data_IF_109282442868
#
_entry.id   IF_109282442868
#
_cell.length_a   1.000
_cell.length_b   1.000
_cell.length_c   1.000
_cell.angle_alpha   90.00
_cell.angle_beta   90.00
_cell.angle_gamma   90.00
#
_symmetry.space_group_name_H-M   'P 1'
#
loop_
_entity.id
_entity.type
_entity.pdbx_description
1 polymer ?
#
# COMPACT_ATOMS: atom_id res chain seq x y z
N UNK A 1 7.98 3.23 -37.95
CA UNK A 1 6.88 4.17 -37.05
C UNK A 1 7.65 3.93 -36.16
N UNK A 2 8.15 4.26 -35.42
CA UNK A 2 8.11 4.37 -34.23
C UNK A 2 7.06 5.11 -33.09
N UNK A 3 6.10 4.61 -32.18
CA UNK A 3 5.12 4.57 -31.44
C UNK A 3 5.69 5.33 -30.10
N UNK A 4 6.06 6.36 -30.25
CA UNK A 4 6.49 7.39 -28.78
C UNK A 4 5.33 7.02 -27.85
N UNK A 5 5.69 6.12 -26.71
CA UNK A 5 4.84 5.92 -25.66
C UNK A 5 5.01 7.62 -24.96
N UNK A 6 4.08 8.14 -25.14
CA UNK A 6 3.69 9.29 -24.14
C UNK A 6 2.76 8.75 -23.01
N UNK A 7 2.98 8.50 -21.83
CA UNK A 7 3.37 8.24 -20.83
C UNK A 7 2.35 9.57 -20.05
N UNK A 8 1.30 10.00 -19.41
CA UNK A 8 0.70 10.81 -19.00
C UNK A 8 1.57 11.54 -17.80
N UNK A 9 1.72 12.43 -17.76
CA UNK A 9 2.85 13.00 -16.79
C UNK A 9 2.11 12.98 -15.26
N UNK A 10 3.14 12.66 -14.55
CA UNK A 10 2.78 12.49 -13.20
C UNK A 10 3.28 13.87 -12.42
N UNK A 11 1.88 14.20 -11.52
CA UNK A 11 2.42 15.50 -10.61
C UNK A 11 2.78 14.76 -9.46
N UNK A 12 3.70 15.32 -9.00
CA UNK A 12 4.70 15.10 -8.11
C UNK A 12 4.00 16.55 -6.78
N UNK A 13 3.55 16.21 -5.58
CA UNK A 13 3.46 17.43 -4.75
C UNK A 13 3.01 17.02 -3.44
N UNK A 14 3.19 18.02 -2.36
CA UNK A 14 3.15 17.78 -1.13
C UNK A 14 1.80 18.29 -1.02
N UNK A 15 0.76 16.98 0.33
CA UNK A 15 -0.82 17.52 0.25
C UNK A 15 -0.46 18.64 1.79
N UNK A 16 0.08 19.86 1.95
CA UNK A 16 -0.04 21.00 3.07
C UNK A 16 -1.43 20.66 3.62
N UNK A 17 -2.07 20.07 3.32
CA UNK A 17 -3.66 19.89 4.64
C UNK A 17 -2.93 18.48 5.62
N UNK A 18 -2.06 17.33 5.29
CA UNK A 18 -1.97 16.77 6.49
C UNK A 18 -0.75 17.41 7.18
N UNK A 19 -0.60 16.62 8.50
CA UNK A 19 0.41 16.80 9.57
C UNK A 19 1.36 15.82 10.07
N UNK A 20 1.75 15.04 9.66
CA UNK A 20 2.79 15.40 8.64
C UNK A 20 2.40 15.68 7.41
N UNK A 21 3.47 16.41 6.70
CA UNK A 21 3.44 16.50 5.19
C UNK A 21 3.40 15.34 4.23
N UNK A 22 2.57 14.70 3.54
CA UNK A 22 2.40 13.21 2.69
C UNK A 22 2.71 13.61 1.69
N UNK A 23 3.83 13.44 0.60
CA UNK A 23 4.20 13.33 -0.61
C UNK A 23 2.97 12.57 -1.27
N UNK A 24 2.38 13.19 -2.17
CA UNK A 24 1.89 12.20 -3.20
C UNK A 24 2.03 12.11 -5.42
N UNK A 25 2.05 11.39 -5.97
CA UNK A 25 1.80 11.05 -6.96
C UNK A 25 0.57 11.22 -7.15
N UNK A 26 0.10 12.16 -8.37
CA UNK A 26 -1.18 12.00 -9.25
C UNK A 26 -1.13 11.53 -10.36
N UNK A 27 -1.21 10.50 -11.05
CA UNK A 27 -1.04 10.70 -12.48
C UNK A 27 -2.50 10.46 -13.21
N UNK A 28 -2.69 10.99 -14.13
CA UNK A 28 -4.25 10.79 -15.03
C UNK A 28 -3.99 10.42 -16.02
N UNK A 29 -4.81 9.28 -16.80
CA UNK A 29 -4.62 9.00 -17.63
C UNK A 29 -5.02 9.84 -19.28
N UNK A 30 -4.55 9.49 -20.14
CA UNK A 30 -4.83 10.12 -22.04
C UNK A 30 -6.19 9.98 -22.12
N UNK A 31 -6.61 8.79 -21.65
CA UNK A 31 -8.26 8.39 -22.54
C UNK A 31 -8.82 7.76 -20.76
N UNK A 32 -9.44 8.76 -19.94
CA UNK A 32 -10.11 8.47 -18.67
C UNK A 32 -11.24 7.63 -19.40
N UNK A 33 -11.44 6.08 -18.41
CA UNK A 33 -12.31 5.58 -18.50
C UNK A 33 -13.34 6.08 -17.00
N UNK A 34 -14.59 5.73 -17.58
CA UNK A 34 -15.80 5.84 -16.70
C UNK A 34 -15.47 4.97 -15.21
N UNK A 35 -14.29 5.05 -14.51
CA UNK A 35 -14.60 4.41 -13.34
C UNK A 35 -13.80 5.25 -12.11
N UNK A 36 -13.86 4.56 -11.18
CA UNK A 36 -13.11 5.37 -9.68
C UNK A 36 -11.43 5.96 -10.36
N UNK A 37 -11.10 6.80 -8.98
CA UNK A 37 -9.47 6.47 -8.76
C UNK A 37 -8.92 5.53 -8.27
N UNK A 38 -7.73 5.57 -8.63
CA UNK A 38 -7.01 4.30 -7.47
C UNK A 38 -5.99 5.21 -6.52
N UNK A 39 -6.27 4.41 -5.71
CA UNK A 39 -5.40 4.98 -3.80
C UNK A 39 -4.02 3.86 -4.25
N UNK A 40 -2.75 3.77 -3.70
CA UNK A 40 -1.73 2.77 -4.08
C UNK A 40 -1.27 3.12 -2.68
N UNK A 41 -1.05 1.98 -1.84
CA UNK A 41 -0.31 2.56 -0.42
C UNK A 41 0.78 1.17 -0.45
N UNK A 42 1.98 1.63 -0.20
CA UNK A 42 2.89 0.55 -0.58
C UNK A 42 3.33 0.35 0.69
N UNK A 43 4.54 -0.59 0.78
CA UNK A 43 5.04 -1.50 1.88
C UNK A 43 5.57 -1.16 2.59
N UNK A 44 6.24 -1.49 3.62
CA UNK A 44 7.24 -1.16 5.05
C UNK A 44 8.58 -0.79 4.02
N UNK A 45 9.73 -0.26 4.14
CA UNK A 45 10.72 0.77 3.70
C UNK A 45 10.82 0.79 2.54
N UNK A 46 9.68 1.22 2.05
CA UNK A 46 9.40 0.95 0.10
C UNK A 46 9.32 2.61 -0.21
N UNK A 47 8.73 2.86 -1.35
CA UNK A 47 8.35 4.29 -1.73
C UNK A 47 7.02 3.87 -2.81
N UNK A 48 6.81 5.24 -2.89
CA UNK A 48 6.07 5.38 -4.57
C UNK A 48 6.84 4.80 -5.73
N UNK A 49 7.97 5.54 -5.61
CA UNK A 49 8.96 5.14 -6.64
C UNK A 49 9.41 3.91 -6.85
N UNK A 50 9.56 3.08 -5.80
CA UNK A 50 9.91 1.58 -5.68
C UNK A 50 8.72 1.06 -6.14
N UNK A 51 8.21 0.74 -5.28
CA UNK A 51 6.52 0.12 -5.02
C UNK A 51 5.43 0.30 -6.58
N UNK A 52 5.62 1.29 -7.20
CA UNK A 52 4.14 1.62 -7.94
C UNK A 52 5.20 2.29 -9.38
N UNK A 53 5.92 3.03 -9.32
CA UNK A 53 6.61 3.68 -11.05
C UNK A 53 7.34 2.60 -11.55
N UNK A 54 8.63 2.31 -10.91
CA UNK A 54 9.51 1.49 -11.12
C UNK A 54 9.04 0.06 -11.56
N UNK A 55 8.04 -0.17 -11.12
CA UNK A 55 7.67 -1.52 -10.98
C UNK A 55 6.36 -1.60 -12.27
N UNK A 56 6.29 -0.04 -13.12
CA UNK A 56 5.13 0.10 -13.70
C UNK A 56 3.74 -0.22 -13.29
N UNK A 57 3.54 -0.37 -12.69
CA UNK A 57 2.19 0.11 -11.68
C UNK A 57 1.27 1.32 -12.12
N UNK A 58 1.65 2.40 -12.26
CA UNK A 58 1.35 3.63 -12.55
C UNK A 58 1.04 3.97 -14.21
N UNK A 59 1.74 3.50 -14.86
CA UNK A 59 1.86 3.29 -16.15
C UNK A 59 0.92 2.26 -16.28
N UNK A 60 0.47 0.93 -15.71
CA UNK A 60 -0.35 -0.02 -16.11
C UNK A 60 -1.55 0.33 -15.98
N UNK A 61 -1.84 1.24 -15.07
CA UNK A 61 -3.15 1.62 -14.44
C UNK A 61 -3.78 2.87 -15.04
N UNK A 62 -2.64 3.89 -15.63
CA UNK A 62 -2.98 4.78 -16.38
C UNK A 62 -3.54 4.74 -17.89
N UNK A 63 -2.90 3.55 -18.09
CA UNK A 63 -2.73 2.93 -19.79
C UNK A 63 -4.23 2.49 -19.83
N UNK A 64 -4.89 1.80 -18.43
CA UNK A 64 -6.15 1.01 -18.80
C UNK A 64 -7.06 2.53 -18.15
N UNK A 65 -6.89 3.65 -18.43
CA UNK A 65 -7.92 5.11 -18.63
C UNK A 65 -7.91 5.64 -17.11
N UNK A 66 -7.03 4.69 -15.60
CA UNK A 66 -7.79 5.02 -14.32
C UNK A 66 -6.71 6.56 -14.03
N UNK A 67 -7.05 7.03 -13.28
CA UNK A 67 -6.36 8.28 -12.27
C UNK A 67 -5.64 7.40 -11.44
N UNK A 68 -4.63 7.72 -11.02
CA UNK A 68 -3.78 6.94 -9.71
C UNK A 68 -3.41 8.54 -8.52
N UNK A 69 -3.70 7.92 -7.43
CA UNK A 69 -2.94 8.33 -6.27
C UNK A 69 -1.93 7.87 -5.68
N UNK A 70 -0.93 8.14 -5.91
CA UNK A 70 0.08 7.21 -4.93
C UNK A 70 0.18 8.01 -3.71
N UNK A 71 0.92 7.29 -2.71
CA UNK A 71 1.27 7.86 -1.29
C UNK A 71 2.23 7.49 -1.37
N UNK A 72 3.37 7.76 -0.53
CA UNK A 72 4.49 8.01 0.38
C UNK A 72 4.08 7.83 1.61
N UNK A 73 4.42 6.83 2.69
CA UNK A 73 3.91 6.64 3.66
C UNK A 73 4.40 7.91 5.16
N UNK A 74 4.43 8.03 6.03
CA UNK A 74 5.45 8.69 6.97
C UNK A 74 6.89 8.28 6.90
N UNK A 75 7.61 8.73 6.88
CA UNK A 75 9.03 8.43 6.85
C UNK A 75 9.63 7.35 6.49
N UNK A 76 8.67 7.84 5.21
CA UNK A 76 9.38 7.06 3.56
C UNK A 76 9.41 7.75 2.32
N UNK A 77 9.96 7.83 1.10
CA UNK A 77 10.24 8.30 0.22
C UNK A 77 10.18 10.12 0.19
N UNK A 78 9.74 10.75 -0.59
CA UNK A 78 9.72 12.31 -0.18
C UNK A 78 8.97 12.68 0.89
N UNK A 79 8.11 11.75 1.39
CA UNK A 79 7.45 12.45 3.13
C UNK A 79 7.97 12.49 4.50
N UNK A 80 7.25 13.69 4.45
CA UNK A 80 8.38 13.92 6.12
C UNK A 80 8.23 12.89 7.21
N UNK A 81 9.06 13.27 8.16
CA UNK A 81 9.58 11.86 9.28
C UNK A 81 9.66 12.59 10.38
N UNK A 82 8.63 12.62 11.19
CA UNK A 82 7.98 13.27 12.24
C UNK A 82 8.92 12.77 13.36
N UNK A 83 8.99 13.24 14.44
CA UNK A 83 9.66 12.91 15.39
C UNK A 83 8.51 11.90 16.09
N UNK A 84 7.49 12.07 16.79
CA UNK A 84 6.33 11.98 16.72
C UNK A 84 5.57 10.44 16.69
N UNK A 85 6.12 10.01 17.50
CA UNK A 85 5.43 8.28 16.99
C UNK A 85 3.54 7.78 16.78
N UNK A 86 3.01 9.40 17.43
CA UNK A 86 1.40 9.12 17.16
C UNK A 86 0.82 9.50 15.60
N UNK A 87 2.17 10.14 15.07
CA UNK A 87 1.96 10.41 13.67
C UNK A 87 2.33 9.00 12.64
N UNK A 88 2.41 7.93 13.15
CA UNK A 88 2.62 6.82 12.07
C UNK A 88 1.45 5.65 13.11
N UNK A 89 0.85 6.06 13.80
CA UNK A 89 -0.01 5.17 13.76
C UNK A 89 -0.96 4.82 12.65
N UNK A 90 -1.27 3.19 12.39
CA UNK A 90 -2.50 2.84 11.40
C UNK A 90 -3.39 4.33 11.74
N UNK A 91 -4.16 4.24 12.70
CA UNK A 91 -5.64 5.45 12.29
C UNK A 91 -5.08 6.66 11.93
N UNK A 92 -4.01 7.23 11.89
CA UNK A 92 -3.62 8.35 11.87
C UNK A 92 -2.87 7.82 10.61
N UNK A 93 -2.41 7.64 10.34
CA UNK A 93 -2.30 6.99 8.39
C UNK A 93 -3.52 7.06 7.72
N UNK A 94 -4.43 6.00 7.94
CA UNK A 94 -6.05 6.90 7.42
C UNK A 94 -6.77 7.55 7.12
N UNK A 95 -6.17 8.50 8.45
CA UNK A 95 -6.91 9.98 8.42
C UNK A 95 -6.78 10.54 7.56
N UNK A 96 -4.92 10.69 7.27
CA UNK A 96 -4.35 11.35 6.48
C UNK A 96 -4.77 10.95 4.93
N UNK A 97 -4.09 9.29 4.55
CA UNK A 97 -5.38 8.90 3.45
C UNK A 97 -6.40 9.69 2.90
N UNK A 98 -7.47 9.35 3.93
CA UNK A 98 -8.82 10.07 3.68
C UNK A 98 -8.92 11.51 2.97
N UNK A 99 -7.91 11.95 4.26
CA UNK A 99 -7.52 13.33 3.66
C UNK A 99 -7.64 13.59 2.18
N UNK A 100 -6.12 13.10 1.67
CA UNK A 100 -5.21 13.05 0.56
C UNK A 100 -6.83 12.73 -0.29
N UNK A 101 -7.27 11.58 -0.47
CA UNK A 101 -8.34 10.85 -1.49
C UNK A 101 -9.28 12.16 -2.11
N UNK A 102 -9.58 12.82 -0.96
CA UNK A 102 -11.10 13.43 -0.51
C UNK A 102 -10.14 14.75 -1.25
N UNK A 103 -9.35 15.46 -1.15
CA UNK A 103 -8.93 16.64 -1.70
C UNK A 103 -8.58 16.09 -3.00
N UNK A 104 -7.86 14.68 -3.55
CA UNK A 104 -7.79 14.98 -4.92
C UNK A 104 -8.99 14.45 -5.59
N UNK A 105 -10.28 15.11 -5.01
CA UNK A 105 -11.72 14.76 -5.85
C UNK A 105 -12.14 13.27 -5.38
N UNK A 106 -11.63 12.10 -5.08
CA UNK A 106 -12.66 11.17 -4.92
C UNK A 106 -13.88 11.49 -3.60
N UNK A 107 -14.88 10.98 -4.31
CA UNK A 107 -16.17 11.11 -3.77
C UNK A 107 -17.11 10.15 -3.29
N UNK A 108 -17.80 10.05 -2.50
CA UNK A 108 -18.50 8.67 -1.54
C UNK A 108 -19.46 7.83 -3.42
N UNK A 109 -19.89 6.74 -3.00
CA UNK A 109 -19.90 6.06 -3.94
C UNK A 109 -21.76 6.29 -4.48
N UNK A 110 -22.23 6.67 -5.80
CA UNK A 110 -23.12 6.92 -5.88
C UNK A 110 -24.40 6.24 -7.08
N UNK A 111 -25.25 5.82 -6.81
CA UNK A 111 -25.83 5.02 -7.56
C UNK A 111 -25.98 5.59 -9.34
N UNK A 112 -25.34 5.06 -10.59
CA UNK A 112 -25.66 5.35 -11.48
C UNK A 112 -24.67 6.30 -12.00
N UNK A 113 -23.48 6.56 -11.23
CA UNK A 113 -22.03 7.38 -11.53
C UNK A 113 -20.68 6.24 -11.04
N UNK A 114 -20.33 5.38 -12.20
CA UNK A 114 -19.53 4.60 -12.29
C UNK A 114 -18.25 5.09 -12.01
N UNK A 115 -17.67 6.43 -12.06
CA UNK A 115 -16.85 7.22 -11.80
C UNK A 115 -16.64 7.48 -10.22
N UNK A 116 -17.75 7.51 -9.54
CA UNK A 116 -17.87 7.93 -8.29
C UNK A 116 -17.04 6.42 -7.15
N UNK A 117 -16.67 6.75 -5.92
CA UNK A 117 -15.64 5.86 -5.14
C UNK A 117 -14.84 6.06 -5.52
N UNK A 118 -13.55 4.88 -4.65
CA UNK A 118 -12.93 4.88 -4.83
C UNK A 118 -11.87 3.24 -4.95
N UNK A 119 -11.00 3.17 -5.81
CA UNK A 119 -10.36 1.75 -5.58
C UNK A 119 -9.32 1.94 -5.05
N UNK A 120 -8.86 0.57 -4.11
CA UNK A 120 -7.23 0.52 -2.96
C UNK A 120 -6.77 -0.45 -3.64
N UNK A 121 -5.33 -0.36 -3.73
CA UNK A 121 -4.21 -1.21 -4.20
C UNK A 121 -3.20 -0.69 -2.97
N UNK A 122 -3.32 -2.16 -2.09
CA UNK A 122 -2.16 -2.02 -0.92
C UNK A 122 -1.26 -3.26 -0.80
N UNK A 123 0.32 -2.70 -0.62
CA UNK A 123 0.80 -4.02 -0.90
C UNK A 123 1.58 -4.32 0.31
N UNK A 124 2.27 -5.42 1.03
CA UNK A 124 2.45 -6.08 2.51
C UNK A 124 2.28 -4.72 3.39
N UNK A 125 2.94 -3.80 4.51
CA UNK A 125 2.50 -3.11 5.29
C UNK A 125 0.88 -2.37 4.85
N UNK A 126 1.17 -1.68 3.37
CA UNK A 126 -0.04 -1.21 2.51
C UNK A 126 -1.17 -1.93 2.53
N UNK A 127 -0.86 -3.11 2.44
CA UNK A 127 -2.05 -4.23 2.56
C UNK A 127 -3.06 -3.87 3.57
N UNK A 128 -2.19 -4.09 5.05
CA UNK A 128 -3.26 -3.94 6.17
C UNK A 128 -4.02 -2.48 5.76
N UNK A 129 -3.02 -1.53 6.14
CA UNK A 129 -3.76 -0.34 5.63
C UNK A 129 -5.00 0.02 4.84
N UNK A 130 -4.80 -0.56 3.80
CA UNK A 130 -6.02 -1.09 2.54
C UNK A 130 -7.24 -1.43 3.24
N UNK A 131 -6.64 -2.98 3.95
CA UNK A 131 -7.73 -3.82 4.56
C UNK A 131 -8.67 -2.75 5.54
N UNK A 132 -7.91 -2.23 6.17
CA UNK A 132 -8.95 -1.46 7.28
C UNK A 132 -9.38 -0.09 6.80
N UNK A 133 -8.99 0.21 5.76
CA UNK A 133 -9.22 1.91 4.85
C UNK A 133 -10.30 1.31 4.09
N UNK A 134 -10.20 -0.07 3.98
CA UNK A 134 -11.63 -0.56 3.01
C UNK A 134 -13.26 -0.38 4.68
N UNK A 135 -12.71 -1.13 5.52
CA UNK A 135 -13.48 -1.59 6.57
C UNK A 135 -14.13 0.06 7.10
N UNK A 136 -13.42 0.92 7.20
CA UNK A 136 -13.61 2.39 7.91
C UNK A 136 -14.33 3.16 6.77
N UNK A 137 -14.23 2.71 5.29
CA UNK A 137 -14.80 3.81 4.64
C UNK A 137 -15.69 2.81 3.53
N UNK A 138 -16.82 2.29 3.85
CA UNK A 138 -17.64 1.50 2.88
C UNK A 138 -18.35 2.53 1.92
N UNK A 139 -18.97 3.73 2.47
CA UNK A 139 -19.23 4.59 1.97
C UNK A 139 -18.37 5.29 0.53
N UNK A 140 -16.88 4.85 0.59
CA UNK A 140 -15.97 5.26 -0.35
C UNK A 140 -15.57 4.59 -1.15
N UNK A 141 -15.02 2.97 -0.42
CA UNK A 141 -14.23 2.30 -1.19
C UNK A 141 -15.32 1.08 -2.28
N UNK A 142 -14.56 0.96 -3.49
CA UNK A 142 -15.33 0.18 -4.25
C UNK A 142 -15.30 -0.91 -4.19
N UNK A 143 -13.81 -1.47 -4.75
CA UNK A 143 -12.89 -2.72 -4.68
C UNK A 143 -11.43 -2.50 -4.80
N UNK A 144 -10.39 -3.45 -3.37
CA UNK A 144 -9.63 -3.41 -3.27
C UNK A 144 -8.81 -4.82 -3.19
N UNK A 145 -7.22 -4.34 -3.96
CA UNK A 145 -6.64 -5.36 -4.61
C UNK A 145 -5.70 -5.54 -3.32
N UNK A 146 -5.55 -6.33 -2.69
CA UNK A 146 -3.72 -6.96 -1.56
C UNK A 146 -2.71 -7.41 -2.00
N UNK A 147 -1.64 -6.89 -2.67
CA UNK A 147 -0.86 -7.71 -2.55
C UNK A 147 0.53 -8.32 -1.59
N UNK A 148 0.31 -9.51 -1.68
CA UNK A 148 1.38 -9.71 -0.18
C UNK A 148 0.68 -9.73 1.18
N UNK A 149 -0.48 -9.82 1.62
CA UNK A 149 -1.18 -9.47 2.94
C UNK A 149 -0.98 -10.10 3.55
N UNK A 150 -0.84 -10.00 5.05
CA UNK A 150 -0.92 -11.01 6.35
C UNK A 150 -1.81 -11.16 6.59
N UNK A 151 -2.38 -11.80 7.48
CA UNK A 151 -3.62 -11.92 9.03
C UNK A 151 -3.56 -11.38 9.97
N UNK A 152 -2.11 -11.37 10.06
CA UNK A 152 -1.54 -11.02 11.27
C UNK A 152 -0.33 -9.57 11.12
N UNK A 153 -0.47 -9.07 12.15
CA UNK A 153 0.37 -8.05 12.26
C UNK A 153 1.85 -8.09 11.55
N UNK A 154 2.22 -7.72 10.46
CA UNK A 154 3.96 -8.22 9.87
C UNK A 154 5.01 -7.74 10.79
N UNK A 155 4.91 -6.66 11.80
CA UNK A 155 5.76 -6.13 12.70
C UNK A 155 5.64 -6.48 13.95
N UNK A 156 4.49 -7.26 14.31
CA UNK A 156 4.45 -7.66 15.74
C UNK A 156 5.19 -8.20 16.48
N UNK A 157 6.52 -9.03 16.12
CA UNK A 157 7.55 -9.67 16.35
C UNK A 157 8.55 -8.69 15.97
N UNK A 158 8.73 -8.02 15.24
CA UNK A 158 10.05 -6.60 15.42
C UNK A 158 10.72 -6.60 16.69
N UNK A 159 11.64 -7.12 17.02
CA UNK A 159 12.93 -6.41 17.92
C UNK A 159 13.16 -5.13 17.40
N UNK A 160 12.41 -4.30 17.97
CA UNK A 160 13.16 -2.67 17.84
C UNK A 160 14.12 -2.38 18.94
N UNK A 161 14.40 -2.88 20.01
CA UNK A 161 15.44 -2.30 20.81
C UNK A 161 16.65 -3.08 20.41
N UNK A 162 16.29 -4.54 19.51
CA UNK A 162 17.61 -4.84 18.76
C UNK A 162 18.17 -4.21 17.72
N UNK A 163 16.93 -3.65 16.80
CA UNK A 163 17.07 -2.69 15.59
C UNK A 163 17.86 -1.74 16.55
N UNK A 164 17.32 -0.13 17.79
CA UNK A 164 18.28 0.33 18.08
C UNK A 164 19.48 0.54 18.40
N UNK A 165 20.19 -1.21 19.42
CA UNK A 165 21.37 -1.03 19.33
C UNK A 165 21.91 -1.31 18.28
N UNK A 166 21.45 -1.89 17.10
CA UNK A 166 22.20 -2.35 15.78
C UNK A 166 22.58 -0.92 15.44
N UNK A 167 21.90 -0.04 15.31
CA UNK A 167 21.98 1.71 14.93
C UNK A 167 22.81 2.41 15.58
N UNK A 168 23.00 2.11 17.10
CA UNK A 168 23.30 2.85 17.95
C UNK A 168 24.91 2.54 17.88
N UNK A 169 25.33 1.12 18.34
CA UNK A 169 27.14 0.63 18.20
C UNK A 169 27.12 -0.06 17.31
N UNK A 170 26.39 -1.15 16.29
CA UNK A 170 26.79 -2.13 15.40
C UNK A 170 26.51 -3.83 16.43
N UNK A 171 25.67 -3.30 17.20
CA UNK A 171 25.36 -4.94 18.06
C UNK A 171 24.49 -5.43 17.08
N UNK A 172 25.14 -6.81 16.95
CA UNK A 172 24.09 -7.48 15.95
C UNK A 172 22.75 -8.13 16.19
N UNK A 173 21.38 -8.21 14.94
CA UNK A 173 20.06 -8.28 15.54
C UNK A 173 20.35 -10.38 15.13
N UNK A 174 19.90 -10.22 16.30
CA UNK A 174 20.12 -12.10 16.27
C UNK A 174 18.40 -12.36 15.86
N UNK A 175 17.74 -12.01 16.17
CA UNK A 175 15.99 -12.42 15.57
C UNK A 175 16.63 -12.28 13.58
N UNK A 176 16.43 -13.30 13.14
CA UNK A 176 16.82 -13.35 11.53
C UNK A 176 15.49 -12.00 10.78
N UNK A 177 14.06 -12.11 11.20
CA UNK A 177 13.36 -11.41 10.69
C UNK A 177 13.55 -9.97 10.70
N UNK A 178 13.77 -9.19 12.06
CA UNK A 178 13.87 -8.17 12.22
C UNK A 178 16.23 -7.68 11.39
N UNK A 179 16.45 -8.79 11.42
CA UNK A 179 17.57 -8.29 10.77
C UNK A 179 17.76 -7.92 9.18
N UNK A 180 16.48 -9.16 8.80
CA UNK A 180 16.14 -9.01 7.44
C UNK A 180 15.64 -7.95 6.75
N UNK A 181 14.45 -7.40 8.00
CA UNK A 181 13.52 -6.04 7.45
C UNK A 181 14.71 -4.73 7.74
N UNK A 182 15.73 -4.67 8.57
CA UNK A 182 16.49 -3.91 9.19
C UNK A 182 17.60 -3.30 7.76
N UNK A 183 18.20 -4.79 7.19
CA UNK A 183 18.73 -4.61 6.20
C UNK A 183 18.41 -4.02 4.91
N UNK A 184 17.31 -4.46 4.76
CA UNK A 184 16.24 -3.62 3.70
C UNK A 184 16.00 -2.82 3.58
N UNK A 185 15.73 -1.85 4.85
CA UNK A 185 15.37 -0.52 5.11
C UNK A 185 16.60 0.35 4.90
N UNK A 186 17.87 -0.18 5.53
CA UNK A 186 18.99 0.40 4.83
C UNK A 186 19.42 0.02 3.74
N UNK A 187 19.13 -0.33 2.53
CA UNK A 187 18.97 -0.48 1.42
C UNK A 187 18.42 0.16 0.36
N UNK A 188 17.70 0.44 1.20
CA UNK A 188 16.02 1.20 0.29
C UNK A 188 16.62 2.55 0.61
N UNK A 189 16.85 3.57 -0.86
CA UNK A 189 16.74 4.96 -1.23
C UNK A 189 15.84 5.43 -0.48
N UNK A 190 15.95 6.94 0.28
CA UNK A 190 15.28 7.63 0.43
C UNK A 190 14.60 7.04 2.21
N UNK A 191 14.62 6.08 2.52
CA UNK A 191 14.31 5.47 3.89
C UNK A 191 15.07 6.37 4.54
N UNK A 192 14.62 7.18 5.71
CA UNK A 192 14.84 7.02 7.38
C UNK A 192 15.05 6.05 8.80
N UNK A 193 15.90 5.58 8.73
CA UNK A 193 15.83 3.91 9.91
C UNK A 193 15.21 4.87 11.05
N UNK A 194 15.48 6.08 11.30
CA UNK A 194 14.87 6.34 12.49
C UNK A 194 13.28 6.28 12.45
N UNK A 195 12.98 7.03 11.46
CA UNK A 195 11.75 7.33 11.15
C UNK A 195 10.95 5.92 10.92
N UNK A 196 11.77 4.99 10.35
CA UNK A 196 10.92 3.49 10.31
C UNK A 196 10.96 2.64 11.69
N UNK A 197 11.70 3.12 12.56
CA UNK A 197 11.52 2.54 14.04
C UNK A 197 10.42 3.25 14.57
N UNK A 198 10.09 4.95 14.42
CA UNK A 198 9.06 5.23 15.11
C UNK A 198 7.81 4.60 14.64
N UNK A 199 7.78 4.08 12.95
CA UNK A 199 6.77 3.44 12.63
C UNK A 199 6.48 1.98 13.08
N UNK A 200 7.33 1.47 13.44
CA UNK A 200 7.13 0.20 13.74
C UNK A 200 6.38 0.47 15.38
N UNK A 201 6.86 1.37 16.14
CA UNK A 201 6.85 1.59 17.19
C UNK A 201 4.80 2.15 17.19
N UNK A 202 4.72 3.01 16.44
CA UNK A 202 3.16 3.09 16.10
C UNK A 202 2.01 2.41 15.69
N UNK A 203 3.06 1.62 14.87
CA UNK A 203 2.26 -0.08 14.38
C UNK A 203 1.93 -0.79 15.44
N UNK A 204 2.86 -0.82 16.08
CA UNK A 204 2.59 -1.55 17.80
C UNK A 204 1.73 -0.87 18.70
N UNK A 205 1.39 0.30 18.64
CA UNK A 205 0.18 0.56 19.37
C UNK A 205 -1.22 0.73 18.99
N UNK A 206 -1.39 -0.16 17.84
CA UNK A 206 -2.35 -0.06 17.45
C UNK A 206 -2.44 -1.62 16.25
N UNK A 207 -2.29 -2.87 17.27
CA UNK A 207 -2.20 -4.35 16.85
C UNK A 207 -3.36 -4.69 16.07
N UNK A 208 -2.81 -5.40 14.53
CA UNK A 208 -3.60 -6.05 13.61
C UNK A 208 -4.51 -7.16 14.13
N UNK A 209 -5.98 -7.01 13.56
CA UNK A 209 -6.60 -8.25 13.77
C UNK A 209 -7.61 -7.84 12.64
N UNK A 210 -7.23 -9.29 11.51
CA UNK A 210 -8.52 -8.93 10.55
C UNK A 210 -9.84 -9.30 10.86
N UNK A 211 -10.18 -9.58 11.75
CA UNK A 211 -11.51 -10.70 12.25
C UNK A 211 -12.32 -9.03 12.89
N UNK A 212 -11.38 -8.31 13.25
CA UNK A 212 -11.77 -7.18 13.76
C UNK A 212 -12.50 -6.25 13.12
N UNK A 213 -12.23 -5.86 11.58
CA UNK A 213 -12.85 -4.89 10.88
C UNK A 213 -12.31 -5.18 9.63
N UNK A 214 -13.49 -6.60 9.50
CA UNK A 214 -13.62 -6.76 8.32
C UNK A 214 -13.89 -6.11 6.75
N UNK A 215 -13.45 -6.04 5.73
CA UNK A 215 -14.04 -4.63 4.56
C UNK A 215 -14.90 -5.99 3.97
N UNK A 216 -16.20 -5.13 3.48
CA UNK A 216 -17.20 -6.00 2.81
C UNK A 216 -17.18 -5.42 1.28
N UNK A 217 -16.40 -5.42 1.18
CA UNK A 217 -16.28 -4.94 -0.65
C UNK A 217 -15.45 -6.00 -1.31
N UNK A 218 -15.78 -6.41 -2.86
CA UNK A 218 -15.10 -7.16 -3.18
C UNK A 218 -13.50 -6.92 -3.44
N UNK A 219 -12.80 -8.03 -2.67
CA UNK A 219 -11.60 -7.95 -2.78
C UNK A 219 -11.09 -9.27 -3.52
N UNK A 220 -9.51 -8.80 -4.23
CA UNK A 220 -8.53 -9.36 -4.37
C UNK A 220 -7.22 -9.78 -4.03
N UNK A 221 -7.16 -10.91 -3.56
CA UNK A 221 -5.96 -11.07 -2.75
C UNK A 221 -4.81 -12.10 -3.48
N UNK A 222 -3.60 -11.46 -3.73
CA UNK A 222 -2.20 -11.57 -4.29
C UNK A 222 -1.55 -12.05 -3.13
N UNK A 223 -0.72 -13.27 -3.42
CA UNK A 223 0.58 -13.55 -3.14
C UNK A 223 1.36 -14.03 -3.87
N UNK A 224 2.91 -14.12 -3.80
CA UNK A 224 3.52 -15.24 -4.46
C UNK A 224 3.71 -16.37 -3.84
N UNK A 225 3.99 -17.54 -4.99
CA UNK A 225 3.86 -18.92 -4.23
C UNK A 225 4.96 -19.09 -3.30
N UNK A 226 5.72 -18.34 -3.14
CA UNK A 226 7.19 -18.52 -2.54
C UNK A 226 6.99 -17.39 -1.70
N UNK A 227 5.83 -16.94 -1.42
CA UNK A 227 5.66 -15.97 0.06
C UNK A 227 5.64 -16.97 1.17
N UNK A 228 6.30 -16.48 2.25
CA UNK A 228 5.92 -17.21 3.40
C UNK A 228 4.40 -17.08 4.03
N UNK A 229 3.93 -15.84 3.74
CA UNK A 229 2.98 -15.34 3.98
C UNK A 229 1.30 -16.04 3.24
N UNK A 230 2.15 -16.70 1.83
CA UNK A 230 0.80 -17.15 1.30
C UNK A 230 -0.33 -17.68 1.72
N UNK A 231 -0.31 -18.45 2.99
CA UNK A 231 -1.18 -19.53 3.61
C UNK A 231 -2.52 -18.34 4.09
N UNK A 232 -1.63 -16.81 4.45
CA UNK A 232 -2.38 -15.59 4.93
C UNK A 232 -3.93 -15.57 3.83
N UNK A 233 -3.55 -15.31 2.60
CA UNK A 233 -4.58 -15.66 1.54
C UNK A 233 -6.29 -16.63 1.93
N UNK A 234 -5.82 -17.94 2.36
CA UNK A 234 -6.94 -18.64 3.11
C UNK A 234 -6.92 -18.13 4.10
N UNK A 235 -7.12 -17.64 5.29
CA UNK A 235 -7.19 -17.32 6.27
C UNK A 235 -8.39 -15.58 5.86
N UNK A 236 -7.98 -14.86 5.21
CA UNK A 236 -8.31 -13.47 4.91
C UNK A 236 -9.57 -13.70 4.14
N UNK A 237 -9.41 -14.79 3.04
CA UNK A 237 -10.50 -14.86 2.40
C UNK A 237 -12.05 -15.66 2.80
N UNK A 238 -11.27 -16.54 4.22
CA UNK A 238 -12.19 -16.97 5.02
C UNK A 238 -12.88 -16.15 5.68
N UNK A 239 -12.72 -15.14 6.02
CA UNK A 239 -12.94 -13.56 6.59
C UNK A 239 -14.03 -12.92 5.84
N UNK A 240 -13.68 -12.56 4.53
CA UNK A 240 -14.40 -11.48 3.71
C UNK A 240 -14.36 -12.35 2.57
N UNK A 241 -16.43 -12.74 2.68
CA UNK A 241 -16.96 -13.41 1.66
C UNK A 241 -16.28 -13.18 0.34
N UNK A 242 -16.68 -11.90 -0.17
CA UNK A 242 -16.10 -11.16 -1.68
C UNK A 242 -14.80 -11.34 -1.71
N UNK A 243 -14.03 -11.95 -1.45
CA UNK A 243 -12.82 -12.37 -1.44
C UNK A 243 -12.48 -13.16 -2.85
N UNK A 244 -11.90 -13.13 -3.77
CA UNK A 244 -10.43 -14.11 -4.85
C UNK A 244 -9.65 -14.18 -4.01
N UNK A 245 -8.92 -15.02 -4.58
CA UNK A 245 -7.27 -14.97 -4.64
C UNK A 245 -6.93 -15.56 -5.83
N UNK A 246 -5.46 -14.81 -5.90
CA UNK A 246 -4.54 -15.60 -7.24
C UNK A 246 -3.11 -15.60 -6.61
N UNK A 247 -2.49 -16.59 -6.65
CA UNK A 247 -1.24 -17.38 -6.32
C UNK A 247 -0.32 -17.05 -7.28
N UNK A 248 1.15 -16.31 -7.44
CA UNK A 248 1.23 -16.23 -8.67
C UNK A 248 2.97 -16.95 -8.87
N UNK A 249 3.18 -17.95 -9.20
CA UNK A 249 4.17 -19.13 -9.24
C UNK A 249 5.32 -18.40 -10.22
N UNK A 250 6.63 -19.15 -8.95
CA UNK A 250 7.78 -18.58 -8.64
C UNK A 250 8.12 -17.52 -8.15
N UNK A 251 7.06 -16.44 -7.53
CA UNK A 251 7.21 -15.32 -6.97
C UNK A 251 7.27 -15.66 -5.54
N UNK A 252 7.72 -14.57 -4.67
CA UNK A 252 8.39 -14.39 -3.31
C UNK A 252 7.63 -13.04 -3.10
N UNK A 253 7.17 -12.72 -1.69
CA UNK A 253 7.10 -11.37 -1.12
C UNK A 253 7.79 -9.96 -1.41
N UNK A 254 8.92 -10.10 -2.14
CA UNK A 254 9.69 -8.84 -2.55
C UNK A 254 9.56 -8.64 -3.89
N UNK A 255 9.12 -10.11 -4.55
CA UNK A 255 9.49 -9.72 -6.77
C UNK A 255 7.92 -9.73 -6.66
N UNK A 256 6.46 -10.10 -6.14
CA UNK A 256 5.21 -10.56 -6.45
C UNK A 256 4.78 -8.75 -7.15
N UNK A 257 5.00 -8.05 -6.31
CA UNK A 257 4.58 -7.00 -6.98
C UNK A 257 5.07 -6.08 -8.42
N UNK A 258 6.21 -6.92 -8.57
CA UNK A 258 6.53 -6.34 -9.84
C UNK A 258 5.88 -7.56 -11.65
N UNK A 259 5.23 -8.30 -10.53
CA UNK A 259 4.70 -9.81 -11.78
C UNK A 259 4.21 -8.88 -12.83
N UNK A 260 3.92 -9.04 -14.06
CA UNK A 260 2.91 -8.69 -14.93
C UNK A 260 1.86 -9.63 -14.67
N UNK A 261 1.62 -10.93 -13.70
CA UNK A 261 0.73 -11.60 -13.63
C UNK A 261 -0.40 -10.69 -12.60
N UNK A 262 0.01 -10.35 -11.59
CA UNK A 262 -0.33 -9.30 -10.64
C UNK A 262 -1.05 -8.43 -10.51
N UNK A 263 -0.49 -7.65 -12.11
CA UNK A 263 -1.01 -6.56 -12.62
C UNK A 263 -2.16 -6.58 -13.27
N UNK A 264 -2.60 -7.62 -14.19
CA UNK A 264 -3.08 -8.17 -15.43
C UNK A 264 -4.37 -8.86 -14.35
N UNK A 265 -3.99 -8.93 -13.67
CA UNK A 265 -5.60 -9.80 -12.24
C UNK A 265 -6.24 -8.75 -11.56
N UNK A 266 -5.20 -8.05 -11.22
CA UNK A 266 -5.53 -6.69 -10.54
C UNK A 266 -6.56 -5.58 -11.62
N UNK A 267 -5.93 -5.87 -12.84
CA UNK A 267 -6.46 -4.73 -13.73
C UNK A 267 -7.89 -5.06 -14.27
N UNK A 268 -7.81 -6.65 -14.41
CA UNK A 268 -9.39 -7.02 -15.11
C UNK A 268 -10.39 -7.31 -13.63
N UNK A 269 -9.69 -7.38 -12.32
CA UNK A 269 -10.79 -6.96 -11.10
C UNK A 269 -11.15 -5.41 -11.08
N UNK A 270 -10.21 -4.77 -10.99
CA UNK A 270 -10.66 -3.40 -11.25
C UNK A 270 -11.45 -2.81 -11.97
N UNK A 271 -11.28 -3.68 -13.82
CA UNK A 271 -12.28 -3.28 -14.74
C UNK A 271 -13.80 -3.70 -14.02
N UNK A 272 -14.45 -4.70 -13.54
CA UNK A 272 -15.49 -5.14 -13.62
C UNK A 272 -16.17 -3.92 -12.65
N UNK A 273 -17.63 -4.03 -12.91
CA UNK A 273 -18.50 -2.89 -12.67
C UNK A 273 -19.11 -3.16 -11.32
#
# INVERSE_FOLDING_TARGET
MMAGQHAGQAAHHTVEGTDPGLHVVVAEPEDPAALPPVLLIHGFASSVALNWEQSGWVGALTGAGRRVIAVDLPGHGASQAPEDVDSYTPGRIRADLLQIVTDSGARPLAAGHPESGLDVVGYSLGSRLAWEFGATQPALVRRIVLGGPSSRDPLAEFDLAAAQRFLADGTPIEDASTARLVTMALASPGSDMYALLSLVEGIKEEPFDAAEAVPQQPLLLVSGEKDERVAALEVLAGLAPAATTVVVPGRNHVNVVTARAFKQAALEFLAQA
#
